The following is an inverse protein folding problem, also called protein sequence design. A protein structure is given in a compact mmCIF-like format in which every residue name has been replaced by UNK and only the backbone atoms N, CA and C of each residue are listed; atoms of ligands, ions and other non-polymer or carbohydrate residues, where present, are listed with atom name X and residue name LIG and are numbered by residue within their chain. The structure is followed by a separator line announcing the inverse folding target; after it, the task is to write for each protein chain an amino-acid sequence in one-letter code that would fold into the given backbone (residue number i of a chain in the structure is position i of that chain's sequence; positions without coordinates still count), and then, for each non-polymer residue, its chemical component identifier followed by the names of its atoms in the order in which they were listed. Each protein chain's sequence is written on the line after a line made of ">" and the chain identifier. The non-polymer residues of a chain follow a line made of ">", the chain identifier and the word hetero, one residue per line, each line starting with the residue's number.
data_IF_570101590083
#
_entry.id   IF_570101590083
#
_cell.length_a   1.000
_cell.length_b   1.000
_cell.length_c   1.000
_cell.angle_alpha   90.00
_cell.angle_beta   90.00
_cell.angle_gamma   90.00
#
_symmetry.space_group_name_H-M   'P 1'
#
loop_
_entity.id
_entity.type
_entity.pdbx_description
1 polymer ?
#
# COMPACT_ATOMS: atom_id res chain seq x y z
N UNK A 1 46.45 25.05 35.41
CA UNK A 1 45.27 24.52 34.75
C UNK A 1 44.47 25.38 34.78
N UNK A 2 44.12 25.88 33.02
CA UNK A 2 42.62 25.96 32.77
C UNK A 2 42.95 25.70 30.92
N UNK A 3 42.45 24.73 30.46
CA UNK A 3 42.91 24.38 28.97
C UNK A 3 42.00 25.15 28.20
N UNK A 4 41.95 26.06 27.56
CA UNK A 4 41.46 26.91 25.92
C UNK A 4 41.91 25.58 25.19
N UNK A 5 40.19 25.13 24.64
CA UNK A 5 39.54 24.43 23.24
C UNK A 5 39.59 25.40 22.65
N UNK A 6 40.13 24.68 21.28
CA UNK A 6 40.04 25.77 19.66
C UNK A 6 38.53 25.48 19.65
N UNK A 7 37.51 26.39 19.69
CA UNK A 7 36.21 26.49 19.00
C UNK A 7 36.71 26.52 17.32
N UNK A 8 36.20 25.13 16.69
CA UNK A 8 35.77 24.86 15.69
C UNK A 8 34.70 25.91 15.26
N UNK A 9 34.97 26.97 14.58
CA UNK A 9 33.50 27.84 13.51
C UNK A 9 32.64 26.69 12.79
N UNK A 10 31.62 26.70 12.87
CA UNK A 10 30.58 26.15 11.92
C UNK A 10 31.38 26.88 10.36
N UNK A 11 31.33 25.83 9.82
CA UNK A 11 31.80 25.66 7.97
C UNK A 11 30.86 26.46 7.22
N UNK A 12 31.11 27.74 6.58
CA UNK A 12 30.58 28.87 6.36
C UNK A 12 30.27 28.72 4.93
N UNK A 13 28.98 28.73 4.61
CA UNK A 13 28.11 28.27 3.13
C UNK A 13 28.97 28.86 2.17
N UNK A 14 29.53 28.52 1.40
CA UNK A 14 30.42 28.78 -0.16
C UNK A 14 28.99 29.21 -0.63
N UNK A 15 29.03 31.02 -0.95
CA UNK A 15 28.30 31.87 -1.67
C UNK A 15 29.34 31.03 -3.22
N UNK A 16 28.16 30.62 -3.94
CA UNK A 16 28.42 30.29 -5.69
C UNK A 16 28.50 31.52 -5.97
N UNK A 17 29.36 32.78 -6.66
CA UNK A 17 29.33 33.84 -7.35
C UNK A 17 28.91 33.77 -8.51
N UNK A 18 27.54 33.24 -8.76
CA UNK A 18 27.06 32.80 -10.03
C UNK A 18 26.03 34.39 -10.27
N UNK A 19 26.43 35.31 -9.98
CA UNK A 19 25.28 36.23 -10.59
C UNK A 19 25.06 36.68 -11.35
N UNK A 20 23.28 36.30 -11.39
CA UNK A 20 23.01 36.70 -12.82
C UNK A 20 22.72 38.44 -12.90
N UNK A 21 23.00 38.41 -14.22
CA UNK A 21 23.32 39.89 -14.36
C UNK A 21 21.75 40.22 -14.91
N UNK A 22 21.24 41.43 -14.57
CA UNK A 22 20.11 42.15 -14.58
C UNK A 22 18.89 42.06 -15.76
N UNK A 23 18.16 41.10 -14.80
CA UNK A 23 17.03 40.46 -16.33
C UNK A 23 16.43 39.44 -14.79
N UNK A 24 15.62 40.07 -13.55
CA UNK A 24 15.35 38.89 -12.92
C UNK A 24 14.75 37.69 -12.90
N UNK A 25 15.34 37.01 -12.31
CA UNK A 25 15.00 35.45 -12.59
C UNK A 25 13.70 34.79 -11.76
N UNK A 26 12.87 35.25 -12.47
CA UNK A 26 11.62 35.33 -11.34
C UNK A 26 11.75 33.45 -11.13
N UNK A 27 11.49 33.23 -9.96
CA UNK A 27 11.58 31.82 -9.73
C UNK A 27 10.35 31.21 -10.21
N UNK A 28 10.20 30.29 -10.28
CA UNK A 28 9.35 29.37 -11.14
C UNK A 28 7.40 29.51 -10.37
N UNK A 29 7.85 29.89 -8.75
CA UNK A 29 6.52 30.27 -7.88
C UNK A 29 5.92 31.77 -8.50
N UNK A 30 6.64 32.83 -8.93
CA UNK A 30 6.34 34.05 -9.56
C UNK A 30 5.95 33.46 -10.80
N UNK A 31 6.53 33.04 -11.65
CA UNK A 31 5.91 33.01 -13.08
C UNK A 31 4.64 32.44 -13.28
N UNK A 32 4.24 30.91 -12.53
CA UNK A 32 3.47 30.45 -11.83
C UNK A 32 1.78 31.45 -11.46
N UNK A 33 2.73 32.28 -11.02
CA UNK A 33 1.06 32.81 -10.36
C UNK A 33 0.79 33.80 -10.74
N UNK A 34 1.98 34.89 -11.98
CA UNK A 34 1.57 35.81 -13.00
C UNK A 34 0.90 35.00 -13.92
N UNK A 35 1.06 33.46 -14.20
CA UNK A 35 0.09 33.04 -15.21
C UNK A 35 -1.40 32.70 -14.86
N UNK A 36 -1.38 31.95 -13.34
CA UNK A 36 -2.85 31.79 -12.69
C UNK A 36 -3.66 33.48 -12.87
N UNK A 37 -3.00 34.15 -12.31
CA UNK A 37 -3.86 35.67 -12.18
C UNK A 37 -4.44 35.91 -13.27
N UNK A 38 -3.63 35.84 -14.55
CA UNK A 38 -4.24 36.06 -16.17
C UNK A 38 -5.33 35.02 -16.20
N UNK A 39 -5.30 34.06 -16.20
CA UNK A 39 -6.56 33.08 -16.54
C UNK A 39 -8.19 33.71 -15.46
N UNK A 40 -8.60 33.62 -16.78
CA UNK A 40 -10.54 33.71 -16.42
C UNK A 40 -11.33 33.12 -16.75
N UNK A 41 -12.47 32.71 -16.26
CA UNK A 41 -13.61 31.38 -16.69
C UNK A 41 -13.55 30.88 -17.85
N UNK A 42 -13.38 31.67 -19.03
CA UNK A 42 -13.33 31.31 -20.49
C UNK A 42 -11.83 30.84 -20.53
N UNK A 43 -10.77 31.22 -20.62
CA UNK A 43 -9.56 30.91 -20.43
C UNK A 43 -8.73 30.31 -19.52
N UNK A 44 -9.21 29.99 -18.79
CA UNK A 44 -8.73 29.01 -17.84
C UNK A 44 -8.66 27.29 -18.41
N UNK A 45 -7.41 26.87 -18.22
CA UNK A 45 -7.28 25.27 -19.14
C UNK A 45 -7.96 24.76 -18.17
N UNK A 46 -9.01 23.62 -18.71
CA UNK A 46 -10.02 22.48 -18.38
C UNK A 46 -9.41 21.01 -17.89
N UNK A 47 -9.33 21.74 -16.66
CA UNK A 47 -8.57 20.06 -15.98
C UNK A 47 -9.64 19.06 -16.70
N UNK A 48 -8.95 18.25 -17.09
CA UNK A 48 -10.01 16.58 -17.59
C UNK A 48 -9.85 15.92 -16.22
N UNK A 49 -10.87 15.32 -16.49
CA UNK A 49 -10.91 14.19 -15.06
C UNK A 49 -9.43 13.44 -15.17
N UNK A 50 -8.88 13.06 -16.09
CA UNK A 50 -7.68 12.27 -16.33
C UNK A 50 -6.77 13.20 -15.54
N UNK A 51 -6.28 14.84 -15.22
CA UNK A 51 -5.22 15.45 -14.90
C UNK A 51 -5.75 15.05 -13.71
N UNK A 52 -7.45 15.15 -13.17
CA UNK A 52 -7.54 15.09 -11.23
C UNK A 52 -6.95 13.77 -10.97
N UNK A 53 -7.22 12.80 -11.96
CA UNK A 53 -6.68 11.26 -11.24
C UNK A 53 -5.46 10.94 -11.33
N UNK A 54 -4.80 11.91 -11.98
CA UNK A 54 -3.07 11.68 -12.05
C UNK A 54 -2.63 12.31 -10.89
N UNK A 55 -3.40 14.03 -10.12
CA UNK A 55 -2.86 14.37 -9.16
C UNK A 55 -3.66 13.85 -7.86
N UNK A 56 -4.25 13.06 -8.20
CA UNK A 56 -5.01 12.22 -6.65
C UNK A 56 -3.95 11.31 -6.74
N UNK A 57 -3.84 10.29 -7.33
CA UNK A 57 -2.55 9.11 -8.02
C UNK A 57 -1.63 9.80 -7.33
N UNK A 58 -0.81 10.83 -7.49
CA UNK A 58 0.36 11.56 -7.09
C UNK A 58 0.10 11.74 -5.88
N UNK A 59 -0.60 12.17 -5.44
CA UNK A 59 -1.20 13.19 -3.55
C UNK A 59 -1.40 11.89 -3.22
N UNK A 60 -1.95 10.35 -3.00
CA UNK A 60 -2.57 9.46 -2.39
C UNK A 60 -1.65 7.64 -2.93
N UNK A 61 -1.76 7.78 -3.71
CA UNK A 61 -1.29 6.32 -4.46
C UNK A 61 0.29 6.08 -4.30
N UNK A 62 0.96 7.06 -4.64
CA UNK A 62 2.88 7.12 -4.68
C UNK A 62 3.01 6.18 -3.22
N UNK A 63 2.65 6.49 -2.09
CA UNK A 63 3.25 5.78 -1.18
C UNK A 63 3.08 4.40 -1.01
N UNK A 64 1.83 4.01 -1.55
CA UNK A 64 1.70 2.61 -2.18
C UNK A 64 2.66 1.82 -3.02
N UNK A 65 3.75 2.66 -3.56
CA UNK A 65 4.58 2.10 -4.88
C UNK A 65 5.73 2.10 -4.06
N UNK A 66 5.85 2.92 -3.02
CA UNK A 66 6.77 3.34 -2.02
C UNK A 66 7.10 2.45 -1.09
N UNK A 67 5.77 1.84 -0.47
CA UNK A 67 5.98 0.73 0.40
C UNK A 67 6.42 -0.89 0.00
N UNK A 68 5.46 -0.59 -0.73
CA UNK A 68 5.77 -2.23 -1.34
C UNK A 68 7.37 -2.42 -2.29
N UNK A 69 8.01 -1.63 -2.39
CA UNK A 69 9.84 -1.47 -2.67
C UNK A 69 10.14 -1.63 -1.51
N UNK A 70 9.88 -1.07 0.05
CA UNK A 70 10.37 -1.01 0.74
C UNK A 70 10.05 -3.04 1.92
N UNK A 71 9.35 -3.78 1.00
CA UNK A 71 9.07 -5.02 1.47
C UNK A 71 10.28 -6.08 1.22
N UNK A 72 10.16 -7.01 2.54
CA UNK A 72 11.24 -7.96 2.18
C UNK A 72 10.27 -8.98 1.24
N UNK A 73 11.23 -9.92 0.58
CA UNK A 73 10.73 -11.08 -0.42
C UNK A 73 9.79 -12.03 0.24
N UNK A 74 9.83 -12.18 1.98
CA UNK A 74 9.11 -12.87 2.55
C UNK A 74 7.29 -12.48 2.79
N UNK A 75 7.78 -11.22 2.94
CA UNK A 75 6.27 -10.15 2.98
C UNK A 75 6.13 -9.93 1.78
N UNK A 76 6.01 -9.94 0.60
CA UNK A 76 5.89 -9.99 -0.75
C UNK A 76 5.15 -11.42 -0.91
N UNK A 77 5.47 -12.27 -0.76
CA UNK A 77 5.18 -13.49 -0.73
C UNK A 77 3.79 -13.72 -0.13
N UNK A 78 3.83 -13.24 1.18
CA UNK A 78 2.63 -13.37 1.97
C UNK A 78 1.48 -12.03 1.33
N UNK A 79 2.22 -11.14 0.77
CA UNK A 79 0.87 -10.49 -0.13
C UNK A 79 0.79 -11.26 -1.29
N UNK A 80 1.56 -11.88 -1.94
CA UNK A 80 1.11 -12.63 -3.17
C UNK A 80 0.04 -13.61 -2.91
N UNK A 81 0.30 -14.36 -1.94
CA UNK A 81 -0.75 -15.65 -1.84
C UNK A 81 -1.93 -14.80 -1.42
N UNK A 82 -2.38 -13.85 -0.26
CA UNK A 82 -3.67 -13.09 -0.20
C UNK A 82 -3.92 -12.79 -1.75
N UNK A 83 -3.44 -12.16 -2.58
CA UNK A 83 -3.68 -12.04 -3.99
C UNK A 83 -4.23 -13.03 -4.82
N UNK A 84 -3.05 -13.85 -4.71
CA UNK A 84 -3.62 -15.22 -5.41
C UNK A 84 -5.30 -15.91 -4.53
N UNK A 85 -5.47 -15.73 -3.53
CA UNK A 85 -6.67 -16.39 -3.20
C UNK A 85 -7.58 -15.46 -3.35
N UNK A 86 -7.56 -14.41 -3.06
CA UNK A 86 -8.50 -13.30 -3.53
C UNK A 86 -9.62 -13.25 -5.40
N UNK A 87 -8.47 -13.48 -5.58
CA UNK A 87 -8.42 -13.74 -7.47
C UNK A 87 -9.61 -15.13 -7.18
N UNK A 88 -8.53 -16.23 -6.77
CA UNK A 88 -9.48 -17.60 -6.43
C UNK A 88 -10.54 -18.08 -6.38
N UNK A 89 -11.21 -17.22 -5.40
CA UNK A 89 -12.63 -16.87 -4.60
C UNK A 89 -13.18 -15.98 -5.35
N UNK A 90 -12.74 -14.65 -6.31
CA UNK A 90 -13.53 -13.91 -7.28
C UNK A 90 -13.69 -15.12 -8.48
N UNK A 91 -13.01 -15.71 -8.96
CA UNK A 91 -13.61 -16.62 -10.02
C UNK A 91 -14.15 -17.82 -9.80
N UNK A 92 -14.34 -18.74 -8.80
CA UNK A 92 -15.07 -19.85 -8.07
C UNK A 92 -16.36 -18.78 -8.04
N UNK A 93 -16.72 -17.71 -7.46
CA UNK A 93 -18.22 -17.12 -7.41
C UNK A 93 -18.42 -16.36 -8.71
N UNK A 94 -17.94 -16.29 -10.00
CA UNK A 94 -18.13 -15.84 -11.11
C UNK A 94 -18.78 -17.13 -11.86
N UNK A 95 -18.45 -18.16 -11.64
CA UNK A 95 -18.26 -19.47 -12.13
C UNK A 95 -19.36 -20.21 -11.51
N UNK A 96 -20.01 -19.70 -10.36
CA UNK A 96 -20.98 -20.18 -9.38
C UNK A 96 -22.68 -19.23 -10.00
N UNK A 97 -22.59 -18.93 -11.10
CA UNK A 97 -23.64 -18.07 -11.27
C UNK A 97 -24.51 -17.04 -10.40
N UNK A 98 -23.89 -17.00 -9.61
CA UNK A 98 -24.34 -16.08 -8.43
C UNK A 98 -23.97 -14.38 -8.35
N UNK A 99 -24.56 -13.70 -9.40
CA UNK A 99 -24.80 -11.94 -9.60
C UNK A 99 -24.82 -11.49 -8.07
N UNK A 100 -23.68 -11.08 -7.45
CA UNK A 100 -23.74 -9.93 -6.32
C UNK A 100 -23.38 -8.82 -6.51
N UNK A 101 -24.34 -7.89 -5.95
CA UNK A 101 -24.06 -6.66 -6.41
C UNK A 101 -23.17 -6.41 -4.77
N UNK A 102 -22.25 -4.99 -5.19
CA UNK A 102 -20.44 -4.48 -4.66
C UNK A 102 -21.46 -5.08 -2.91
N UNK A 103 -22.47 -4.40 -2.57
CA UNK A 103 -23.04 -4.79 -1.02
C UNK A 103 -22.65 -6.04 -0.17
N UNK A 104 -22.54 -7.31 -1.58
CA UNK A 104 -22.40 -8.36 -0.62
C UNK A 104 -21.04 -9.10 -0.72
N UNK A 105 -20.04 -8.20 -1.42
CA UNK A 105 -18.64 -8.55 -1.39
C UNK A 105 -18.04 -8.84 0.13
N UNK A 106 -18.68 -8.43 1.37
CA UNK A 106 -17.49 -8.42 2.88
C UNK A 106 -17.56 -9.90 2.91
N UNK A 107 -18.16 -11.04 2.43
CA UNK A 107 -18.02 -12.42 2.46
C UNK A 107 -16.51 -13.53 1.48
N UNK A 108 -15.65 -12.23 0.58
CA UNK A 108 -14.81 -12.82 0.27
C UNK A 108 -13.60 -13.27 1.06
N UNK A 109 -13.27 -12.22 2.07
CA UNK A 109 -11.87 -12.19 2.38
C UNK A 109 -11.71 -13.21 3.39
N UNK A 110 -10.80 -13.96 3.07
CA UNK A 110 -10.30 -14.79 3.82
C UNK A 110 -9.81 -14.41 5.19
N UNK A 111 -9.88 -15.87 6.51
CA UNK A 111 -9.36 -15.22 7.46
C UNK A 111 -7.94 -15.61 7.40
N UNK A 112 -6.98 -15.07 8.22
CA UNK A 112 -5.44 -15.01 8.68
C UNK A 112 -5.33 -16.60 8.55
N UNK A 113 -5.25 -17.42 9.04
CA UNK A 113 -5.82 -19.11 9.10
C UNK A 113 -5.45 -19.55 7.65
N UNK A 114 -6.82 -18.89 6.74
CA UNK A 114 -6.73 -19.94 5.72
C UNK A 114 -5.49 -19.34 4.80
N UNK A 115 -5.48 -18.40 4.46
CA UNK A 115 -3.92 -17.27 4.04
C UNK A 115 -2.66 -17.92 4.64
N UNK A 116 -2.89 -18.24 5.80
CA UNK A 116 -1.23 -19.12 6.27
C UNK A 116 -0.90 -20.27 5.80
N UNK A 117 -2.56 -21.39 5.54
CA UNK A 117 -2.25 -22.51 4.59
C UNK A 117 -1.75 -22.23 3.79
N UNK A 118 -2.80 -21.22 2.81
CA UNK A 118 -2.64 -21.10 1.15
C UNK A 118 -0.61 -20.63 1.15
N UNK A 119 -0.35 -20.01 2.19
CA UNK A 119 1.32 -19.73 2.15
C UNK A 119 2.17 -20.70 2.21
N UNK A 120 1.96 -21.62 3.04
CA UNK A 120 2.48 -22.27 3.00
C UNK A 120 2.51 -23.79 2.25
N UNK A 121 1.44 -23.97 0.96
CA UNK A 121 1.40 -24.11 0.28
C UNK A 121 2.18 -23.66 -1.05
N UNK A 122 2.01 -22.81 -1.02
CA UNK A 122 2.37 -21.84 -2.36
C UNK A 122 4.12 -21.52 -2.32
N UNK A 123 4.50 -21.73 -1.12
CA UNK A 123 6.14 -22.09 -0.47
C UNK A 123 6.54 -23.33 -1.12
N UNK A 124 6.28 -24.53 -0.32
CA UNK A 124 6.39 -25.62 -0.72
C UNK A 124 6.61 -26.49 -1.83
N UNK A 125 5.73 -26.14 -2.84
CA UNK A 125 5.33 -26.78 -4.20
C UNK A 125 6.64 -26.85 -4.99
N UNK A 126 7.31 -25.83 -4.73
CA UNK A 126 9.01 -26.05 -5.24
C UNK A 126 9.99 -25.77 -4.84
N UNK A 127 9.80 -25.89 -3.00
CA UNK A 127 10.66 -25.48 -2.76
C UNK A 127 11.06 -23.63 -2.76
N UNK A 128 10.48 -23.18 -3.10
CA UNK A 128 10.77 -21.45 -3.37
C UNK A 128 11.28 -20.48 -2.20
N UNK A 129 10.79 -21.05 -1.28
CA UNK A 129 10.80 -20.37 -0.15
C UNK A 129 10.52 -21.49 1.02
N UNK A 130 11.38 -21.18 2.21
CA UNK A 130 11.31 -21.76 3.64
C UNK A 130 9.71 -20.83 4.44
N UNK A 131 8.73 -21.46 4.18
CA UNK A 131 7.51 -21.41 5.15
C UNK A 131 7.74 -20.80 6.56
N UNK A 132 7.53 -19.91 6.53
CA UNK A 132 7.36 -18.78 8.41
C UNK A 132 6.63 -19.48 9.23
N UNK A 133 6.89 -19.39 10.54
CA UNK A 133 6.15 -20.13 11.64
C UNK A 133 4.69 -19.32 11.69
N UNK A 134 3.73 -20.25 12.30
CA UNK A 134 2.23 -19.20 12.29
C UNK A 134 2.29 -18.12 13.04
N UNK A 135 3.32 -17.84 13.92
CA UNK A 135 3.81 -16.81 14.53
C UNK A 135 3.92 -15.38 13.68
N UNK A 136 5.43 -16.03 13.25
CA UNK A 136 6.16 -14.81 12.28
C UNK A 136 5.01 -14.46 10.77
N UNK A 137 4.34 -15.13 10.30
CA UNK A 137 3.21 -14.94 9.56
C UNK A 137 2.45 -13.86 9.80
N UNK A 138 1.80 -14.04 11.23
CA UNK A 138 1.48 -12.87 12.05
C UNK A 138 1.73 -11.78 11.87
N UNK A 139 2.98 -11.77 12.26
CA UNK A 139 4.14 -10.66 12.70
C UNK A 139 4.38 -9.56 10.91
N UNK A 140 4.03 -10.64 10.47
CA UNK A 140 4.22 -10.34 8.87
C UNK A 140 3.05 -9.67 8.19
N UNK A 141 1.82 -10.33 8.62
CA UNK A 141 0.44 -9.29 8.57
C UNK A 141 0.25 -8.63 9.01
N UNK A 142 0.75 -8.31 10.40
CA UNK A 142 0.65 -7.02 10.76
C UNK A 142 1.32 -5.90 10.63
N UNK A 143 2.64 -6.38 10.33
CA UNK A 143 3.63 -5.13 9.70
C UNK A 143 2.78 -5.05 8.12
N UNK A 144 2.09 -5.61 7.43
CA UNK A 144 1.33 -5.38 5.98
C UNK A 144 0.22 -4.16 6.25
N UNK A 145 -0.13 -5.12 7.40
CA UNK A 145 -1.66 -3.48 7.94
C UNK A 145 -0.93 -2.36 8.71
N UNK A 146 0.25 -2.55 9.17
CA UNK A 146 0.10 -1.20 10.08
C UNK A 146 1.05 -0.31 8.52
N UNK A 147 1.75 -0.89 7.29
CA UNK A 147 1.85 -0.17 6.19
C UNK A 147 0.30 0.31 5.36
N UNK A 148 -0.67 -0.64 5.80
CA UNK A 148 -1.83 -0.34 4.88
C UNK A 148 -1.92 -0.93 3.81
N UNK A 149 -1.18 -2.18 3.62
CA UNK A 149 -0.98 -2.89 2.32
C UNK A 149 -2.49 -3.59 2.72
N UNK A 150 -2.61 -4.48 3.52
CA UNK A 150 -3.43 -5.16 4.04
C UNK A 150 -4.55 -4.35 4.98
N UNK A 151 -5.91 -4.99 4.88
CA UNK A 151 -7.22 -4.59 5.80
C UNK A 151 -7.89 -5.23 6.33
N UNK A 152 -8.02 -5.39 7.71
CA UNK A 152 -8.95 -5.86 8.19
C UNK A 152 -10.63 -5.40 7.11
N UNK A 153 -11.29 -7.04 7.45
CA UNK A 153 -12.54 -7.44 6.40
C UNK A 153 -12.99 -7.74 7.79
N UNK A 154 -14.07 -6.44 8.97
CA UNK A 154 -15.26 -6.91 9.66
C UNK A 154 -16.37 -6.88 9.15
N UNK A 155 -16.93 -8.26 8.81
CA UNK A 155 -17.88 -9.07 8.52
C UNK A 155 -19.11 -8.51 9.16
N UNK A 156 -20.23 -7.68 8.83
CA UNK A 156 -20.98 -7.04 9.39
C UNK A 156 -20.99 -6.25 11.21
N UNK A 157 -19.92 -5.69 10.68
CA UNK A 157 -19.86 -4.23 11.38
C UNK A 157 -18.90 -2.70 10.55
N UNK A 158 -19.64 -2.89 9.64
CA UNK A 158 -19.25 -1.81 8.64
C UNK A 158 -20.12 -0.56 9.00
N UNK A 159 -20.75 -0.41 9.94
CA UNK A 159 -21.09 1.04 10.29
C UNK A 159 -20.39 2.15 10.61
N UNK A 160 -20.35 2.92 10.30
CA UNK A 160 -19.13 4.46 10.75
C UNK A 160 -19.63 4.50 12.23
N UNK A 161 -19.10 3.46 13.11
CA UNK A 161 -19.72 3.84 14.74
C UNK A 161 -17.87 4.50 14.62
N UNK A 162 -18.79 5.83 14.61
CA UNK A 162 -17.72 6.96 15.43
C UNK A 162 -17.81 6.47 17.16
N UNK A 163 -16.41 5.79 17.15
CA UNK A 163 -16.07 5.75 18.47
C UNK A 163 -15.62 7.03 19.32
N UNK A 164 -16.73 7.59 19.52
CA UNK A 164 -16.71 8.53 20.96
C UNK A 164 -16.68 7.70 22.25
N UNK A 165 -15.49 8.24 22.43
CA UNK A 165 -14.28 6.98 23.44
C UNK A 165 -14.98 6.63 24.65
N UNK A 166 -16.94 6.68 24.96
CA UNK A 166 -17.31 6.84 26.34
C UNK A 166 -18.69 6.34 26.11
N UNK A 167 -17.96 4.91 25.97
CA UNK A 167 -19.31 3.88 26.42
C UNK A 167 -18.52 2.40 26.36
N UNK A 168 -18.04 1.84 27.28
CA UNK A 168 -16.95 0.66 27.30
C UNK A 168 -18.54 -0.85 27.97
N UNK A 169 -19.23 -1.00 26.73
CA UNK A 169 -20.35 -2.28 27.20
C UNK A 169 -19.72 -2.96 26.11
N UNK A 170 -19.11 -3.72 27.18
CA UNK A 170 -18.95 -5.19 26.81
C UNK A 170 -19.38 -6.11 25.37
N UNK A 171 -18.93 -6.76 24.77
CA UNK A 171 -19.58 -7.96 23.74
C UNK A 171 -19.40 -7.95 22.29
N UNK A 172 -18.07 -7.58 22.03
CA UNK A 172 -17.56 -7.90 20.71
C UNK A 172 -17.01 -8.59 20.83
N UNK A 173 -17.44 -10.73 20.50
CA UNK A 173 -16.27 -11.81 20.41
C UNK A 173 -14.75 -10.86 19.48
N UNK A 174 -13.72 -10.44 20.32
CA UNK A 174 -12.55 -10.41 19.54
C UNK A 174 -12.32 -11.45 18.80
N UNK A 175 -12.64 -12.00 17.29
CA UNK A 175 -12.35 -12.79 16.62
C UNK A 175 -10.65 -12.90 16.77
N UNK A 176 -10.76 -13.80 17.53
CA UNK A 176 -9.14 -13.94 17.47
C UNK A 176 -8.00 -14.28 16.30
N UNK A 177 -6.67 -14.10 16.74
CA UNK A 177 -6.36 -13.01 15.52
C UNK A 177 -5.93 -14.15 14.27
N UNK A 178 -6.09 -15.40 14.51
CA UNK A 178 -6.33 -16.35 13.48
C UNK A 178 -8.20 -16.12 12.36
N UNK A 179 -9.16 -16.12 12.79
CA UNK A 179 -10.39 -16.16 12.91
C UNK A 179 -10.60 -14.24 11.73
N UNK A 180 -9.60 -13.40 12.24
CA UNK A 180 -9.71 -12.02 11.79
C UNK A 180 -9.89 -12.21 10.28
N UNK A 181 -10.70 -11.81 9.22
CA UNK A 181 -10.47 -11.64 7.73
C UNK A 181 -9.33 -10.69 7.26
N UNK A 182 -8.71 -10.39 6.20
CA UNK A 182 -7.91 -9.50 5.64
C UNK A 182 -8.02 -9.61 4.41
N UNK A 183 -8.38 -8.21 3.60
CA UNK A 183 -8.29 -8.13 2.51
C UNK A 183 -6.89 -7.32 1.92
N UNK A 184 -6.53 -7.58 0.85
CA UNK A 184 -5.24 -6.35 -0.17
C UNK A 184 -6.02 -5.44 -0.62
N UNK A 185 -4.99 -4.46 0.25
CA UNK A 185 -5.69 -2.80 -0.39
C UNK A 185 -4.40 -2.48 -1.78
N UNK A 186 -3.75 -3.37 -2.00
CA UNK A 186 -2.87 -2.95 -3.46
C UNK A 186 -3.70 -3.20 -4.78
N UNK A 187 -3.51 -2.53 -5.67
CA UNK A 187 -4.01 -2.87 -7.33
C UNK A 187 -3.06 -3.74 -7.93
N UNK A 188 -3.92 -4.13 -8.87
CA UNK A 188 -2.84 -4.69 -9.92
C UNK A 188 -1.82 -4.54 -10.22
N UNK A 189 -1.62 -2.94 -10.84
CA UNK A 189 -0.68 -2.31 -11.66
C UNK A 189 0.47 -2.25 -10.29
N UNK A 190 -0.15 -2.45 -9.01
CA UNK A 190 1.06 -2.03 -8.08
C UNK A 190 1.61 -3.23 -7.99
N UNK A 191 0.97 -4.35 -7.54
CA UNK A 191 1.00 -5.61 -8.57
C UNK A 191 2.43 -6.38 -9.17
N UNK A 192 2.04 -6.16 -10.13
CA UNK A 192 2.56 -6.27 -11.27
C UNK A 192 4.58 -5.51 -10.80
N UNK A 193 4.21 -4.21 -10.50
CA UNK A 193 5.41 -3.56 -10.38
C UNK A 193 5.88 -4.11 -9.12
N UNK A 194 5.08 -4.75 -8.24
CA UNK A 194 6.21 -5.24 -7.39
C UNK A 194 6.46 -6.79 -7.19
N UNK A 195 6.51 -7.55 -8.42
CA UNK A 195 6.88 -8.71 -8.59
C UNK A 195 7.50 -8.55 -9.62
N UNK A 196 8.01 -7.43 -10.13
CA UNK A 196 9.16 -6.72 -10.83
C UNK A 196 10.77 -6.81 -9.89
N UNK A 197 11.44 -7.51 -10.04
CA UNK A 197 12.98 -7.64 -9.20
C UNK A 197 13.48 -8.77 -9.17
N UNK A 198 13.99 -8.75 -7.48
CA UNK A 198 14.75 -9.80 -6.63
C UNK A 198 13.45 -10.38 -6.30
N UNK A 199 13.57 -12.16 -6.90
CA UNK A 199 12.43 -13.16 -7.15
C UNK A 199 11.06 -12.70 -7.33
N UNK A 200 11.28 -12.39 -8.87
CA UNK A 200 10.23 -12.18 -9.78
C UNK A 200 9.78 -13.26 -9.81
N UNK A 201 10.47 -14.79 -10.48
CA UNK A 201 10.03 -15.72 -10.88
C UNK A 201 8.95 -16.31 -9.56
N UNK A 202 9.62 -16.17 -8.41
CA UNK A 202 8.95 -16.68 -7.40
C UNK A 202 7.67 -16.02 -6.98
N UNK A 203 7.59 -14.90 -6.97
CA UNK A 203 6.34 -13.82 -6.62
C UNK A 203 5.54 -14.22 -7.99
N UNK A 204 5.92 -14.28 -9.18
CA UNK A 204 5.07 -14.34 -10.28
C UNK A 204 4.71 -16.13 -10.47
N UNK A 205 5.20 -16.97 -9.90
CA UNK A 205 4.53 -18.12 -9.72
C UNK A 205 3.80 -18.46 -8.47
N UNK A 206 3.93 -17.41 -7.04
CA UNK A 206 2.98 -17.82 -6.24
C UNK A 206 1.66 -16.66 -6.25
N UNK A 207 2.09 -16.07 -7.19
CA UNK A 207 0.88 -15.05 -7.49
C UNK A 207 -0.27 -15.61 -8.75
N UNK A 208 -0.02 -16.02 -9.51
CA UNK A 208 -0.57 -16.79 -10.30
C UNK A 208 -1.70 -18.10 -9.82
N UNK A 209 -1.34 -18.36 -8.48
CA UNK A 209 -1.73 -19.21 -7.94
C UNK A 209 -2.02 -21.16 -7.92
N UNK A 210 -1.18 -21.28 -9.11
CA UNK A 210 -1.13 -22.82 -10.03
C UNK A 210 -1.34 -23.28 -8.92
N UNK A 211 -1.03 -23.53 -7.70
CA UNK A 211 -0.68 -24.37 -6.38
C UNK A 211 -2.12 -24.34 -5.57
N UNK A 212 -3.37 -23.36 -5.82
CA UNK A 212 -4.29 -23.70 -5.61
C UNK A 212 -5.24 -24.71 -6.03
N UNK A 213 -5.39 -25.29 -7.48
CA UNK A 213 -5.79 -26.07 -8.26
C UNK A 213 -5.53 -26.97 -8.12
#
# INVERSE_FOLDING_TARGET
>A
MLQMTPSRKPLGETTNCASPTKGGSRSVAQIATSSLKALTAETAPRASIGHLNKVTQAAFSNGTNQRLKALNLQQKAALCALVALENRNRLARANSGLSTTPSKSATLAPTVKILFDTYTVLCTRDSVLHPLSSSEFREVVGSLETLGLVSPVEGKAGSFIAQTPSKRSRKGNFATGEERRVASCVGEKEMEQMTDGVGAGILKSIISGEALD
#
